data_IF_065613024675
#
_entry.id   IF_065613024675
#
_cell.length_a   1.000
_cell.length_b   1.000
_cell.length_c   1.000
_cell.angle_alpha   90.00
_cell.angle_beta   90.00
_cell.angle_gamma   90.00
#
_symmetry.space_group_name_H-M   'P 1'
#
loop_
_entity.id
_entity.type
_entity.pdbx_description
1 polymer ?
#
# COMPACT_ATOMS: atom_id res chain seq x y z
N UNK A 1 10.57 7.58 27.51
CA UNK A 1 11.52 6.58 27.05
C UNK A 1 11.46 6.31 25.94
N UNK A 2 10.36 5.97 25.18
CA UNK A 2 10.46 5.50 23.21
C UNK A 2 10.92 6.75 22.46
N UNK A 3 11.49 7.73 23.14
CA UNK A 3 11.81 8.99 22.16
C UNK A 3 12.09 8.46 20.42
N UNK A 4 13.32 7.40 20.49
CA UNK A 4 14.06 6.91 19.53
C UNK A 4 12.96 6.51 18.07
N UNK A 5 11.54 5.52 18.67
CA UNK A 5 10.71 4.62 18.38
C UNK A 5 9.84 5.95 17.53
N UNK A 6 9.30 7.33 18.17
CA UNK A 6 8.70 8.48 17.91
C UNK A 6 9.19 9.14 16.71
N UNK A 7 10.99 9.36 16.61
CA UNK A 7 11.78 9.62 15.79
C UNK A 7 11.30 8.94 14.69
N UNK A 8 11.42 8.21 14.66
CA UNK A 8 11.47 6.85 13.42
C UNK A 8 10.42 6.59 13.07
N UNK A 9 9.23 5.93 13.32
CA UNK A 9 8.01 6.81 12.96
C UNK A 9 7.77 8.00 12.28
N UNK A 10 8.05 9.35 12.51
CA UNK A 10 7.69 10.06 12.32
C UNK A 10 8.90 10.53 11.29
N UNK A 11 9.90 10.00 11.45
CA UNK A 11 11.13 9.93 9.71
C UNK A 11 10.23 9.71 8.79
N UNK A 12 9.93 8.54 8.75
CA UNK A 12 9.50 8.23 7.66
C UNK A 12 7.68 8.12 6.96
N UNK A 13 6.99 8.57 8.13
CA UNK A 13 5.46 9.39 7.56
C UNK A 13 5.52 10.60 7.31
N UNK A 14 6.86 11.33 7.10
CA UNK A 14 7.15 12.77 6.67
C UNK A 14 8.06 12.72 5.67
N UNK A 15 8.48 11.68 5.36
CA UNK A 15 9.60 11.44 3.75
C UNK A 15 8.49 12.07 2.14
N UNK A 16 7.21 12.13 2.94
CA UNK A 16 6.53 12.44 1.51
C UNK A 16 5.56 11.66 0.69
N UNK A 17 5.10 11.58 -0.26
CA UNK A 17 4.97 11.04 -1.47
C UNK A 17 3.38 10.99 -2.24
N UNK A 18 3.13 10.55 -2.81
CA UNK A 18 1.74 10.93 -3.63
C UNK A 18 0.69 11.08 -2.84
N UNK A 19 0.48 10.25 -1.55
CA UNK A 19 -0.83 9.72 -0.74
C UNK A 19 -1.93 9.38 -1.62
N UNK A 20 -1.67 8.80 -2.57
CA UNK A 20 -2.98 8.61 -3.07
C UNK A 20 -3.95 7.44 -2.89
N UNK A 21 -3.21 6.51 -1.80
CA UNK A 21 -4.68 5.84 -1.12
C UNK A 21 -5.32 7.02 -0.57
N UNK A 22 -4.36 7.32 0.24
CA UNK A 22 -5.88 8.65 1.17
C UNK A 22 -6.82 9.16 0.33
N UNK A 23 -6.25 9.61 -0.76
CA UNK A 23 -6.98 10.70 -1.62
C UNK A 23 -7.66 9.55 -2.91
N UNK A 24 -8.04 8.34 -3.32
CA UNK A 24 -8.59 7.73 -3.59
C UNK A 24 -10.05 7.49 -2.68
N UNK A 25 -9.50 7.29 -1.41
CA UNK A 25 -10.43 6.98 -0.59
C UNK A 25 -11.68 8.15 -0.07
N UNK A 26 -11.05 9.00 -0.04
CA UNK A 26 -11.69 10.35 -0.05
C UNK A 26 -12.69 11.06 -1.67
N UNK A 27 -11.87 10.71 -2.52
CA UNK A 27 -12.47 10.90 -3.98
C UNK A 27 -13.83 10.03 -3.88
N UNK A 28 -13.64 8.43 -3.69
CA UNK A 28 -14.88 7.40 -3.76
C UNK A 28 -16.14 8.12 -2.69
N UNK A 29 -15.22 8.37 -1.70
CA UNK A 29 -16.48 8.83 -1.17
C UNK A 29 -17.12 10.41 -1.09
N UNK A 30 -16.17 10.98 -1.64
CA UNK A 30 -17.29 12.16 -2.14
C UNK A 30 -18.33 11.74 -3.53
N UNK A 31 -17.63 10.89 -3.96
CA UNK A 31 -18.34 10.36 -5.05
C UNK A 31 -20.01 9.50 -4.81
N UNK A 32 -19.75 9.21 -3.61
CA UNK A 32 -20.93 8.90 -3.50
C UNK A 32 -21.63 9.99 -2.24
N UNK A 33 -21.29 11.00 -2.52
CA UNK A 33 -22.30 12.02 -1.12
C UNK A 33 -21.50 11.91 0.01
N UNK A 34 -20.46 11.58 0.62
CA UNK A 34 -20.32 11.12 1.77
C UNK A 34 -19.58 12.79 2.79
N UNK A 35 -20.17 13.03 3.72
CA UNK A 35 -19.50 14.43 4.24
C UNK A 35 -19.24 14.20 5.80
N UNK A 36 -19.07 12.76 6.18
CA UNK A 36 -18.82 13.00 7.74
C UNK A 36 -17.09 12.92 7.70
N UNK A 37 -16.98 13.43 9.08
CA UNK A 37 -15.26 12.90 9.49
C UNK A 37 -15.27 11.89 9.66
N UNK A 38 -15.80 10.62 9.79
CA UNK A 38 -15.29 9.27 10.52
C UNK A 38 -14.52 9.05 9.08
N UNK A 39 -14.55 9.59 8.03
CA UNK A 39 -13.43 8.84 6.91
C UNK A 39 -11.92 8.90 7.00
N UNK A 40 -11.64 10.40 7.89
CA UNK A 40 -9.99 10.52 8.46
C UNK A 40 -9.30 10.41 8.88
N UNK A 41 -10.14 9.38 9.98
CA UNK A 41 -9.28 8.09 10.60
C UNK A 41 -9.14 7.08 9.65
N UNK A 42 -9.83 6.64 8.73
CA UNK A 42 -9.36 5.34 7.36
C UNK A 42 -8.22 6.05 6.61
N UNK A 43 -8.11 7.65 6.24
CA UNK A 43 -7.51 8.35 5.00
C UNK A 43 -6.08 7.98 5.99
N UNK A 44 -6.41 8.50 7.40
CA UNK A 44 -4.90 8.10 8.07
C UNK A 44 -4.29 6.88 8.11
N UNK A 45 -5.06 5.90 9.08
CA UNK A 45 -4.54 4.38 8.81
C UNK A 45 -4.02 3.98 7.69
N UNK A 46 -4.88 4.01 6.43
CA UNK A 46 -3.87 3.49 5.22
C UNK A 46 -2.49 4.04 4.72
N UNK A 47 -2.52 5.27 4.89
CA UNK A 47 -1.38 5.79 5.13
C UNK A 47 -0.27 5.16 5.57
N UNK A 48 -0.36 4.82 7.23
CA UNK A 48 0.30 4.38 8.10
C UNK A 48 0.49 2.99 7.67
N UNK A 49 -0.32 2.06 7.12
CA UNK A 49 0.07 1.01 6.52
C UNK A 49 0.97 0.70 5.61
N UNK A 50 0.47 1.90 4.80
CA UNK A 50 1.49 1.62 3.28
C UNK A 50 2.53 2.33 3.68
N UNK A 51 3.16 2.95 4.76
CA UNK A 51 4.52 3.53 4.78
C UNK A 51 4.99 1.78 6.31
N UNK A 52 4.27 1.48 7.02
CA UNK A 52 4.83 0.57 7.61
C UNK A 52 5.46 -0.82 6.92
N UNK A 53 4.82 -1.08 5.38
CA UNK A 53 5.00 -2.04 4.72
C UNK A 53 6.35 -1.62 3.69
N UNK A 54 6.31 -0.28 3.22
CA UNK A 54 7.44 0.06 2.90
C UNK A 54 8.61 0.18 3.86
N UNK A 55 8.73 0.53 5.54
CA UNK A 55 9.86 0.40 6.21
C UNK A 55 10.49 -1.12 5.97
N UNK A 56 9.32 -1.95 6.34
CA UNK A 56 9.57 -3.21 6.35
C UNK A 56 10.29 -4.00 5.31
N UNK A 57 9.94 -3.83 3.96
CA UNK A 57 10.16 -3.80 2.38
C UNK A 57 11.68 -3.19 2.34
N UNK A 58 12.29 -2.33 2.92
CA UNK A 58 13.71 -2.30 2.74
C UNK A 58 14.82 -2.27 3.91
N UNK A 59 14.30 -3.41 4.44
CA UNK A 59 15.61 -3.91 5.51
C UNK A 59 15.74 -4.69 4.71
N UNK A 60 17.10 -5.08 5.76
CA UNK A 60 17.92 -6.06 5.11
C UNK A 60 17.48 -7.27 4.83
N UNK A 61 16.95 -8.18 5.12
CA UNK A 61 16.27 -9.25 4.55
C UNK A 61 15.34 -9.35 4.08
N UNK A 62 14.97 -8.12 3.43
CA UNK A 62 13.61 -7.79 2.19
C UNK A 62 14.62 -7.21 1.32
N UNK A 63 14.37 -6.17 0.62
CA UNK A 63 15.19 -5.40 -0.67
C UNK A 63 16.45 -4.91 -0.17
N UNK A 64 16.72 -4.58 0.96
CA UNK A 64 17.70 -3.81 1.05
C UNK A 64 18.17 -2.76 0.94
N UNK A 65 17.21 -1.66 0.52
CA UNK A 65 17.32 -0.70 -0.03
C UNK A 65 17.67 0.54 1.28
N UNK A 66 18.92 1.16 0.92
CA UNK A 66 19.65 2.25 1.45
C UNK A 66 18.78 3.82 1.08
N UNK A 67 18.20 4.05 0.10
CA UNK A 67 17.56 4.92 -0.06
C UNK A 67 15.68 4.72 -0.79
N UNK A 68 14.86 5.89 0.25
CA UNK A 68 13.80 5.94 -0.72
C UNK A 68 13.01 7.16 -0.74
N UNK A 69 12.53 7.59 -2.02
CA UNK A 69 12.55 9.34 -2.04
C UNK A 69 13.18 10.19 -1.80
N UNK A 70 14.82 9.70 -2.15
CA UNK A 70 15.73 10.50 -2.56
C UNK A 70 16.47 10.59 -0.85
N UNK A 71 15.73 9.71 0.28
CA UNK A 71 15.86 9.79 1.62
C UNK A 71 16.64 8.59 2.15
N UNK A 72 17.54 8.21 2.82
CA UNK A 72 18.09 6.97 3.34
C UNK A 72 16.98 6.18 4.22
N UNK A 73 16.51 5.28 4.09
CA UNK A 73 15.37 4.26 4.63
C UNK A 73 15.78 4.11 6.30
N UNK A 74 14.91 3.83 6.89
CA UNK A 74 14.97 3.98 8.27
C UNK A 74 15.77 3.19 8.82
N UNK A 75 15.96 1.69 8.37
CA UNK A 75 17.02 0.91 9.19
C UNK A 75 18.51 1.65 8.76
N UNK A 76 18.67 2.43 7.88
CA UNK A 76 20.19 3.11 7.71
C UNK A 76 20.54 4.11 8.68
N UNK A 77 18.99 4.68 9.31
CA UNK A 77 18.92 5.70 9.96
C UNK A 77 19.30 5.53 11.49
N UNK A 78 18.19 4.13 11.78
CA UNK A 78 17.60 4.27 13.20
C UNK A 78 18.75 2.58 13.58
N UNK A 79 19.01 1.84 12.82
CA UNK A 79 19.23 0.44 12.65
C UNK A 79 18.15 0.03 12.72
N UNK A 80 18.66 -1.42 12.23
CA UNK A 80 17.22 -2.48 11.69
C UNK A 80 16.45 -2.79 13.01
N UNK A 81 17.11 -3.23 13.63
CA UNK A 81 15.93 -3.54 15.18
C UNK A 81 14.69 -2.51 15.40
N UNK A 82 15.26 -0.55 15.39
CA UNK A 82 14.35 0.15 15.42
C UNK A 82 12.97 0.45 14.24
N UNK A 83 13.67 -0.22 13.29
CA UNK A 83 12.73 0.21 11.46
C UNK A 83 11.83 -1.10 11.75
N UNK A 84 11.94 -1.92 12.53
CA UNK A 84 11.25 -3.23 12.70
C UNK A 84 10.37 -2.58 13.55
N UNK A 85 10.86 -2.34 14.61
CA UNK A 85 9.60 -1.99 15.62
C UNK A 85 8.83 -0.81 15.27
N UNK A 86 9.34 0.23 14.24
CA UNK A 86 8.92 1.24 13.72
C UNK A 86 7.70 0.98 12.86
N UNK A 87 7.76 -0.06 12.23
CA UNK A 87 6.58 -0.48 11.11
C UNK A 87 6.03 -0.87 12.14
N UNK A 88 6.11 -2.10 12.77
CA UNK A 88 4.93 -2.79 14.00
C UNK A 88 4.59 -1.14 15.07
N UNK A 89 5.15 -0.59 15.16
CA UNK A 89 4.08 0.59 15.92
C UNK A 89 3.12 0.99 15.18
N UNK A 90 3.61 1.43 13.83
CA UNK A 90 3.16 2.10 12.43
C UNK A 90 1.35 1.11 12.21
N UNK A 91 1.62 0.30 12.19
CA UNK A 91 0.53 -1.11 11.70
C UNK A 91 -0.02 -1.19 13.22
N UNK A 92 0.41 -1.21 14.21
CA UNK A 92 -0.77 -0.93 15.53
C UNK A 92 -1.50 0.62 15.30
N UNK A 93 -0.77 1.57 15.29
CA UNK A 93 -1.21 2.89 15.54
C UNK A 93 -2.10 2.99 14.16
N UNK A 94 -2.42 2.31 13.26
CA UNK A 94 -3.21 2.43 12.36
C UNK A 94 -4.58 1.84 12.66
N UNK A 95 -4.49 0.83 13.24
CA UNK A 95 -5.91 0.01 13.99
C UNK A 95 -6.27 1.16 14.87
N UNK A 96 -4.87 1.55 15.92
CA UNK A 96 -5.92 2.17 17.37
C UNK A 96 -6.37 3.53 16.07
N UNK A 97 -5.96 4.38 15.35
CA UNK A 97 -6.66 5.66 14.09
C UNK A 97 -7.34 5.12 14.05
N UNK A 98 -7.81 4.20 12.96
CA UNK A 98 -9.06 3.85 12.46
C UNK A 98 -10.01 3.67 13.69
N UNK A 99 -9.58 3.06 14.71
CA UNK A 99 -10.69 2.54 15.83
C UNK A 99 -11.44 4.12 16.13
N UNK A 100 -10.93 5.14 15.95
CA UNK A 100 -11.19 6.66 16.40
C UNK A 100 -12.41 6.64 15.53
N UNK A 101 -12.90 6.47 14.54
CA UNK A 101 -13.88 6.59 14.14
C UNK A 101 -15.65 6.13 14.35
N UNK A 102 -15.48 4.61 15.39
CA UNK A 102 -16.55 4.31 16.23
C UNK A 102 -16.86 5.67 17.08
N UNK A 103 -15.97 6.41 17.55
CA UNK A 103 -16.20 7.28 18.47
C UNK A 103 -16.80 8.41 17.71
N UNK A 104 -16.62 8.79 17.13
CA UNK A 104 -16.70 9.89 15.96
C UNK A 104 -18.16 9.34 15.33
N UNK A 105 -19.09 8.28 14.71
CA UNK A 105 -19.95 7.64 14.32
C UNK A 105 -20.42 6.45 15.09
N UNK A 106 -20.76 6.27 16.40
CA UNK A 106 -20.74 5.44 16.89
C UNK A 106 -22.16 4.19 17.02
N UNK A 107 -22.96 4.72 16.19
CA UNK A 107 -24.40 4.17 15.83
C UNK A 107 -24.25 3.36 14.63
N UNK A 108 -23.33 4.04 13.72
CA UNK A 108 -22.86 3.92 12.07
C UNK A 108 -22.21 2.57 11.64
N UNK A 109 -23.03 1.44 11.46
CA UNK A 109 -22.43 0.39 11.10
C UNK A 109 -21.26 0.01 9.76
N UNK A 110 -21.99 0.88 8.90
CA UNK A 110 -20.56 1.39 8.06
C UNK A 110 -19.18 1.91 8.63
N UNK A 111 -19.07 1.94 9.63
CA UNK A 111 -17.55 2.17 10.16
C UNK A 111 -17.05 0.45 10.60
N UNK A 112 -18.12 -0.43 11.62
CA UNK A 112 -17.72 -1.54 11.39
C UNK A 112 -17.36 -2.67 9.86
N UNK A 113 -18.12 -1.77 9.24
CA UNK A 113 -17.70 -2.85 8.02
C UNK A 113 -16.71 -2.26 6.94
N UNK A 114 -16.27 -1.02 7.31
CA UNK A 114 -15.27 0.15 6.82
C UNK A 114 -14.20 -0.63 7.54
N UNK A 115 -13.39 -0.79 9.26
CA UNK A 115 -13.10 -2.08 9.67
C UNK A 115 -12.66 -3.16 9.26
N UNK A 116 -13.25 -3.78 9.11
CA UNK A 116 -13.32 -5.26 8.45
C UNK A 116 -12.61 -5.17 7.12
N UNK A 117 -12.86 -4.71 6.57
CA UNK A 117 -12.70 -3.95 5.01
C UNK A 117 -11.06 -3.54 5.23
N UNK A 118 -9.89 -3.00 6.06
CA UNK A 118 -9.54 -2.22 6.11
C UNK A 118 -8.01 -3.70 6.70
N UNK A 119 -9.07 -4.49 7.77
CA UNK A 119 -8.16 -5.47 8.68
C UNK A 119 -7.62 -6.30 7.13
N UNK A 120 -8.85 -7.03 6.39
CA UNK A 120 -8.69 -8.18 5.45
C UNK A 120 -7.64 -7.71 4.65
N UNK A 121 -7.80 -6.87 3.69
CA UNK A 121 -7.01 -5.60 2.51
C UNK A 121 -5.69 -5.94 2.92
N UNK A 122 -5.46 -5.95 4.26
CA UNK A 122 -3.53 -5.81 4.70
C UNK A 122 -3.61 -6.62 5.09
N UNK A 123 -4.51 -7.72 5.69
CA UNK A 123 -3.62 -9.28 6.38
C UNK A 123 -3.30 -10.27 5.35
N UNK A 124 -3.30 -11.57 5.60
CA UNK A 124 -2.58 -12.82 5.05
C UNK A 124 -3.54 -12.69 4.15
N UNK A 125 -4.79 -12.43 3.47
CA UNK A 125 -5.32 -12.77 2.35
C UNK A 125 -5.56 -11.63 1.87
N UNK A 126 -4.94 -10.83 2.00
CA UNK A 126 -4.45 -9.08 1.00
C UNK A 126 -3.01 -8.48 0.77
N UNK A 127 -2.77 -7.74 1.61
CA UNK A 127 -1.09 -7.18 1.16
C UNK A 127 -0.06 -8.30 2.03
N UNK A 128 0.27 -8.62 2.95
CA UNK A 128 0.66 -9.44 3.23
C UNK A 128 0.86 -10.97 3.03
N UNK A 129 0.14 -11.47 2.34
CA UNK A 129 -0.08 -12.61 1.66
C UNK A 129 0.58 -11.97 0.02
N UNK A 130 0.15 -11.36 -0.06
CA UNK A 130 0.97 -10.73 -1.30
C UNK A 130 2.72 -11.27 -1.65
N UNK A 131 2.46 -9.96 -0.47
CA UNK A 131 4.61 -9.78 -0.17
C UNK A 131 4.87 -11.07 0.77
N UNK A 132 4.06 -12.57 0.97
CA UNK A 132 4.70 -13.38 1.02
C UNK A 132 5.32 -14.22 -0.25
N UNK A 133 4.53 -14.36 -0.95
CA UNK A 133 4.67 -14.74 -2.23
C UNK A 133 5.44 -14.54 -2.82
N UNK A 134 5.92 -12.98 -2.91
CA UNK A 134 6.68 -12.30 -3.77
C UNK A 134 8.12 -12.03 -3.35
N UNK A 135 8.15 -12.76 -1.92
CA UNK A 135 9.68 -13.16 -1.00
C UNK A 135 10.01 -14.35 -1.17
N UNK A 136 8.76 -15.20 -1.29
CA UNK A 136 9.26 -16.84 -1.57
C UNK A 136 9.70 -17.31 -2.92
N UNK A 137 9.05 -16.17 -3.86
CA UNK A 137 9.74 -16.44 -5.25
C UNK A 137 11.02 -15.41 -5.59
N UNK A 138 11.35 -15.15 -4.58
CA UNK A 138 12.46 -14.11 -5.49
C UNK A 138 13.83 -14.36 -5.89
N UNK A 139 14.11 -14.71 -6.77
CA UNK A 139 15.08 -14.84 -7.63
C UNK A 139 14.76 -16.25 -8.41
N UNK A 140 13.40 -16.73 -8.77
CA UNK A 140 12.86 -17.39 -9.29
C UNK A 140 12.06 -16.92 -10.31
N UNK A 141 12.00 -17.47 -11.45
CA UNK A 141 10.47 -17.33 -12.56
C UNK A 141 9.02 -17.80 -11.84
N UNK A 142 8.22 -16.67 -11.81
CA UNK A 142 7.29 -16.42 -11.63
C UNK A 142 6.20 -17.22 -13.05
N UNK A 143 5.17 -17.56 -12.95
CA UNK A 143 3.99 -17.91 -13.84
C UNK A 143 3.19 -16.46 -14.27
N UNK A 144 2.68 -16.40 -14.92
CA UNK A 144 2.05 -15.29 -15.13
C UNK A 144 0.81 -15.25 -14.07
N UNK A 145 -0.10 -16.60 -13.57
CA UNK A 145 -0.82 -16.69 -12.58
C UNK A 145 -0.22 -16.18 -11.26
N UNK A 146 1.49 -16.30 -11.07
CA UNK A 146 1.91 -16.53 -9.57
C UNK A 146 2.22 -14.37 -9.52
N UNK A 147 2.52 -14.01 -10.89
CA UNK A 147 2.63 -12.35 -10.94
C UNK A 147 1.62 -11.79 -10.77
N UNK A 148 0.49 -12.22 -11.64
CA UNK A 148 -0.75 -11.49 -11.41
C UNK A 148 -1.22 -11.79 -9.96
N UNK A 149 -1.21 -12.73 -9.06
CA UNK A 149 -1.95 -12.86 -7.98
C UNK A 149 -0.88 -11.77 -6.65
N UNK A 150 0.36 -11.80 -7.12
CA UNK A 150 1.45 -10.61 -6.46
C UNK A 150 0.57 -9.51 -6.42
N UNK A 151 0.74 -9.53 -7.80
CA UNK A 151 -0.01 -7.58 -8.02
C UNK A 151 -1.31 -7.48 -7.22
N UNK A 152 -2.02 -8.30 -8.04
CA UNK A 152 -3.65 -7.98 -6.89
C UNK A 152 -3.33 -7.98 -5.13
N UNK A 153 -2.84 -8.72 -4.92
CA UNK A 153 -2.70 -8.55 -3.16
C UNK A 153 -1.33 -7.54 -2.66
N UNK A 154 0.08 -7.90 -3.10
CA UNK A 154 0.86 -6.43 -3.11
C UNK A 154 0.38 -5.19 -3.08
N UNK A 155 -0.36 -4.98 -4.14
CA UNK A 155 -0.29 -3.62 -4.75
C UNK A 155 -2.13 -3.02 -4.48
N UNK A 156 -2.78 -3.73 -5.30
CA UNK A 156 -4.03 -3.77 -5.68
C UNK A 156 -4.80 -3.65 -4.49
N UNK A 157 -4.64 -4.81 -3.31
CA UNK A 157 -5.42 -4.88 -1.89
C UNK A 157 -5.78 -3.46 -1.05
N UNK A 158 -4.37 -2.75 -1.18
CA UNK A 158 -4.50 -1.71 -0.52
C UNK A 158 -4.84 -0.47 -1.16
N UNK A 159 -5.60 -0.47 -2.82
CA UNK A 159 -6.47 0.54 -3.49
C UNK A 159 -7.52 0.15 -3.33
N UNK A 160 -8.07 -0.92 -3.74
CA UNK A 160 -9.27 -1.82 -3.30
C UNK A 160 -9.90 -1.53 -1.76
N UNK A 161 -9.02 -1.76 -0.76
CA UNK A 161 -9.86 -0.86 0.66
C UNK A 161 -9.42 0.63 0.74
N UNK A 162 -8.77 1.08 -0.15
CA UNK A 162 -8.97 2.78 0.04
C UNK A 162 -10.51 3.35 -0.91
N UNK A 163 -10.70 2.29 -1.42
CA UNK A 163 -12.11 2.69 -2.81
C UNK A 163 -13.16 2.28 -1.81
N UNK A 164 -13.06 0.84 -1.42
CA UNK A 164 -13.97 0.09 -0.65
C UNK A 164 -15.17 1.19 0.40
N UNK A 165 -13.41 1.61 1.14
CA UNK A 165 -14.06 2.42 2.72
C UNK A 165 -14.34 3.91 2.47
N UNK A 166 -14.04 3.92 1.12
CA UNK A 166 -14.96 5.06 0.92
C UNK A 166 -16.39 5.25 0.35
N UNK A 167 -16.75 4.29 -0.37
CA UNK A 167 -18.41 3.96 -0.89
C UNK A 167 -18.86 3.17 0.45
N UNK A 168 -18.46 2.02 1.52
CA UNK A 168 -18.74 2.08 2.39
C UNK A 168 -19.55 3.08 3.25
N UNK A 169 -18.06 3.93 4.07
CA UNK A 169 -18.47 4.68 5.05
C UNK A 169 -19.77 6.20 4.23
N UNK A 170 -19.42 6.40 3.07
CA UNK A 170 -20.51 7.17 2.35
C UNK A 170 -22.09 6.40 1.94
N UNK A 171 -22.16 5.61 2.41
CA UNK A 171 -23.76 4.80 2.51
C UNK A 171 -23.72 3.79 1.13
N UNK A 172 -22.89 3.16 0.06
CA UNK A 172 -23.07 2.87 -0.95
C UNK A 172 -23.68 1.43 -0.73
N UNK A 173 -24.61 0.77 -1.68
CA UNK A 173 -25.22 -0.53 -1.18
C UNK A 173 -24.28 -1.29 -1.44
N UNK A 174 -24.51 -2.65 -1.58
CA UNK A 174 -23.63 -3.72 -1.72
C UNK A 174 -23.21 -4.29 -3.38
N UNK A 175 -24.12 -4.04 -3.93
CA UNK A 175 -23.26 -4.06 -5.46
C UNK A 175 -22.41 -3.03 -5.85
N UNK A 176 -22.44 -1.73 -5.44
CA UNK A 176 -21.88 -0.79 -5.75
C UNK A 176 -20.33 -1.04 -5.52
N UNK A 177 -20.36 -1.15 -3.42
CA UNK A 177 -19.01 -1.35 -3.35
C UNK A 177 -18.90 -2.76 -4.21
N UNK A 178 -18.95 -3.74 -4.53
CA UNK A 178 -18.69 -4.96 -5.02
C UNK A 178 -17.85 -4.41 -6.50
N UNK A 179 -18.89 -3.58 -7.40
CA UNK A 179 -18.25 -2.77 -8.15
C UNK A 179 -16.90 -1.63 -8.43
N UNK A 180 -16.81 -1.24 -7.27
CA UNK A 180 -15.91 -0.07 -6.64
C UNK A 180 -14.80 -1.12 -6.85
N UNK A 181 -14.93 -2.21 -5.69
CA UNK A 181 -13.67 -3.35 -5.63
C UNK A 181 -12.74 -3.76 -6.78
N UNK A 182 -14.06 -4.39 -8.26
CA UNK A 182 -13.55 -4.29 -9.31
C UNK A 182 -12.80 -3.78 -9.93
N UNK A 183 -13.15 -2.24 -10.04
CA UNK A 183 -12.57 -0.85 -10.69
C UNK A 183 -11.74 -1.18 -9.84
N UNK A 184 -10.64 -0.73 -8.33
CA UNK A 184 -9.92 -0.78 -7.91
C UNK A 184 -8.98 -1.40 -8.03
N UNK A 185 -9.45 -3.12 -8.14
CA UNK A 185 -8.76 -4.15 -8.52
C UNK A 185 -7.33 -3.63 -10.09
N UNK A 186 -8.53 -3.00 -11.00
CA UNK A 186 -8.11 -2.61 -12.49
C UNK A 186 -7.27 -1.60 -12.22
N UNK A 187 -7.44 -0.89 -11.68
CA UNK A 187 -6.32 0.49 -11.11
C UNK A 187 -5.40 0.48 -10.51
N UNK A 188 -5.30 -1.27 -9.61
CA UNK A 188 -4.04 -1.45 -8.75
C UNK A 188 -3.20 -2.33 -9.59
N UNK A 189 -3.88 -2.83 -10.73
CA UNK A 189 -3.11 -3.86 -11.64
C UNK A 189 -2.45 -2.88 -13.09
N UNK A 190 -3.03 -1.87 -12.78
CA UNK A 190 -3.14 -1.03 -13.81
C UNK A 190 -1.42 0.01 -13.77
N UNK A 191 -1.65 0.57 -12.07
CA UNK A 191 -0.79 0.75 -11.12
C UNK A 191 0.97 -0.15 -11.34
N UNK A 192 0.64 -1.37 -11.56
CA UNK A 192 1.93 -2.12 -11.04
C UNK A 192 2.44 -2.26 -12.66
N UNK A 193 1.90 -2.20 -13.95
CA UNK A 193 2.06 -2.50 -14.76
C UNK A 193 2.76 -1.53 -15.27
N UNK A 194 2.60 0.11 -15.18
CA UNK A 194 2.60 0.72 -15.02
C UNK A 194 4.01 1.43 -14.74
N UNK A 195 4.32 0.59 -13.36
CA UNK A 195 5.73 0.93 -12.62
C UNK A 195 6.30 -0.19 -13.05
N UNK A 196 6.03 -1.13 -14.17
CA UNK A 196 7.28 -1.85 -14.64
C UNK A 196 7.56 -1.00 -15.92
N UNK A 197 6.53 -1.03 -16.90
CA UNK A 197 6.96 -0.15 -17.56
C UNK A 197 7.87 1.04 -17.74
N UNK A 198 7.76 1.81 -16.68
CA UNK A 198 8.19 3.02 -16.25
C UNK A 198 9.93 2.73 -15.57
N UNK A 199 9.95 1.27 -14.96
CA UNK A 199 11.47 0.85 -15.26
C UNK A 199 12.22 0.64 -15.63
N UNK A 200 11.67 0.10 -16.70
CA UNK A 200 12.08 -0.27 -18.13
C UNK A 200 12.73 0.85 -19.33
N UNK A 201 11.71 2.12 -19.60
CA UNK A 201 11.73 3.24 -20.33
C UNK A 201 12.03 4.57 -19.76
N UNK A 202 12.00 4.69 -18.48
CA UNK A 202 11.76 5.59 -17.53
C UNK A 202 13.36 6.47 -17.22
N UNK A 203 13.48 7.43 -17.06
CA UNK A 203 14.24 8.43 -16.87
C UNK A 203 14.72 8.60 -15.62
N UNK A 204 15.47 7.89 -14.80
CA UNK A 204 15.95 8.20 -13.66
C UNK A 204 15.91 9.52 -12.65
N UNK A 205 15.92 10.75 -13.06
CA UNK A 205 16.32 11.67 -12.90
C UNK A 205 14.57 12.20 -12.83
N UNK A 206 13.68 11.89 -13.70
CA UNK A 206 12.62 12.37 -13.70
C UNK A 206 11.66 11.25 -12.81
N UNK A 207 11.99 10.28 -12.32
CA UNK A 207 11.17 9.04 -11.20
C UNK A 207 11.85 9.09 -9.96
N UNK A 208 13.31 9.79 -10.19
CA UNK A 208 13.53 9.84 -8.32
C UNK A 208 13.66 8.85 -7.88
N UNK A 209 14.31 7.62 -8.36
CA UNK A 209 14.46 6.24 -8.33
C UNK A 209 15.65 5.88 -9.60
N UNK A 210 16.35 4.72 -8.87
CA UNK A 210 16.96 4.04 -10.07
C UNK A 210 16.06 2.94 -11.41
N UNK A 211 16.39 3.11 -11.90
CA UNK A 211 15.75 1.99 -13.39
C UNK A 211 16.05 1.25 -13.55
N UNK A 212 15.99 0.42 -14.25
CA UNK A 212 16.14 -1.53 -14.85
C UNK A 212 16.87 -1.70 -13.39
N UNK A 213 15.61 -1.76 -12.59
CA UNK A 213 16.32 -2.37 -11.04
C UNK A 213 15.74 -3.68 -11.02
N UNK A 214 14.38 -3.84 -11.62
CA UNK A 214 14.47 -5.27 -11.29
C UNK A 214 14.72 -6.16 -12.58
N UNK A 215 14.97 -6.06 -13.53
CA UNK A 215 16.15 -6.53 -14.46
C UNK A 215 17.66 -7.28 -13.33
N UNK A 216 18.43 -5.72 -12.92
CA UNK A 216 19.35 -6.23 -11.75
C UNK A 216 19.06 -7.11 -10.71
N UNK A 217 17.86 -7.20 -10.18
CA UNK A 217 17.33 -8.15 -9.33
C UNK A 217 16.99 -9.35 -9.74
N UNK A 218 16.99 -9.38 -11.14
CA UNK A 218 16.20 -10.74 -11.64
C UNK A 218 15.01 -11.02 -11.41
N UNK A 219 13.89 -9.80 -11.29
CA UNK A 219 12.35 -9.84 -10.49
C UNK A 219 11.56 -10.14 -12.10
N UNK A 220 10.56 -10.96 -11.58
CA UNK A 220 9.70 -11.31 -12.86
C UNK A 220 8.74 -10.03 -13.07
N UNK A 221 8.72 -9.24 -14.28
CA UNK A 221 7.69 -8.28 -13.78
C UNK A 221 6.70 -8.64 -15.65
N UNK A 222 5.56 -8.00 -15.71
CA UNK A 222 4.65 -8.02 -16.69
C UNK A 222 5.26 -7.74 -18.37
N UNK A 223 6.26 -6.81 -17.94
CA UNK A 223 7.06 -6.01 -19.00
C UNK A 223 7.85 -7.47 -19.29
N UNK A 224 8.49 -8.45 -18.57
CA UNK A 224 9.01 -9.52 -18.98
C UNK A 224 8.96 -10.83 -19.28
N UNK A 225 7.25 -11.11 -18.69
CA UNK A 225 6.66 -11.86 -19.22
C UNK A 225 5.99 -11.59 -20.27
N UNK A 226 5.06 -10.79 -20.53
CA UNK A 226 4.21 -9.96 -22.09
C UNK A 226 5.26 -9.35 -22.92
N UNK A 227 6.39 -8.44 -23.36
CA UNK A 227 6.80 -7.87 -23.73
C UNK A 227 6.47 -6.32 -23.54
N UNK A 228 6.86 -5.21 -24.00
CA UNK A 228 6.61 -3.60 -23.57
C UNK A 228 5.87 -3.52 -24.64
N UNK A 229 5.29 -3.94 -25.60
CA UNK A 229 4.48 -3.53 -26.20
C UNK A 229 2.86 -3.94 -26.37
N UNK A 230 2.71 -5.27 -25.44
CA UNK A 230 1.66 -5.87 -24.94
C UNK A 230 1.10 -5.24 -23.44
N UNK A 231 2.86 -4.98 -23.21
CA UNK A 231 2.25 -3.84 -21.21
C UNK A 231 2.07 -2.43 -21.68
N UNK A 232 2.18 -1.76 -22.78
CA UNK A 232 1.37 -0.63 -22.86
C UNK A 232 0.14 -0.20 -23.33
#
# INVERSE_FOLDING_TARGET
FQRTLLEAVNYSMLVGGKKLRPLLMQQTYAMFGGRSKAIEPFMTAIEMIHTYSLIHDDLPAMDNDEYRRGKKTTHVVYGEAMAILAGDALLNLAYETASKAFELEPANPAVGRAFGILAAKTGIYGMIGGQSVDVEYEGKPLTEEQLCFIYRLKTSALIEASMMIGAVLAGACDEDVEKIEQIAHKVGMAFQIQDDILDVIGDADTLGKATKSDEKNNKTTYVSVKGLEQAQ
#
